data_IF_724611527001
#
_entry.id   IF_724611527001
#
_cell.length_a   1.000
_cell.length_b   1.000
_cell.length_c   1.000
_cell.angle_alpha   90.00
_cell.angle_beta   90.00
_cell.angle_gamma   90.00
#
_symmetry.space_group_name_H-M   'P 1'
#
loop_
_entity.id
_entity.type
_entity.pdbx_description
1 polymer ?
#
# COMPACT_ATOMS: atom_id res chain seq x y z
N UNK A 1 1.64 -20.85 -2.18
CA UNK A 1 1.62 -19.94 -3.56
C UNK A 1 3.18 -19.64 -4.05
N UNK A 2 3.80 -20.40 -5.39
CA UNK A 2 4.83 -19.99 -5.61
C UNK A 2 5.55 -18.30 -5.37
N UNK A 3 6.69 -18.45 -5.36
CA UNK A 3 7.63 -17.36 -5.80
C UNK A 3 7.29 -16.84 -7.25
N UNK A 4 7.16 -16.77 -8.14
CA UNK A 4 7.09 -16.78 -9.45
C UNK A 4 5.68 -16.17 -9.33
N UNK A 5 4.87 -17.04 -8.68
CA UNK A 5 3.55 -16.49 -9.11
C UNK A 5 3.33 -15.17 -8.24
N UNK A 6 4.00 -15.20 -7.05
CA UNK A 6 3.64 -14.03 -6.06
C UNK A 6 4.64 -12.62 -6.59
N UNK A 7 5.51 -12.89 -7.49
CA UNK A 7 6.33 -12.05 -8.29
C UNK A 7 5.71 -11.40 -9.28
N UNK A 8 4.46 -12.18 -10.01
CA UNK A 8 3.98 -11.61 -11.21
C UNK A 8 2.98 -10.68 -10.63
N UNK A 9 2.13 -11.79 -9.75
CA UNK A 9 0.95 -10.96 -9.05
C UNK A 9 1.07 -9.47 -8.57
N UNK A 10 2.54 -9.02 -8.07
CA UNK A 10 2.95 -7.89 -7.31
C UNK A 10 2.86 -7.64 -8.51
N UNK A 11 3.84 -7.42 -9.78
CA UNK A 11 3.79 -6.61 -10.74
C UNK A 11 2.88 -6.20 -11.63
N UNK A 12 1.53 -7.43 -12.00
CA UNK A 12 0.29 -6.48 -12.30
C UNK A 12 0.07 -5.64 -11.17
N UNK A 13 0.30 -5.81 -9.83
CA UNK A 13 -0.75 -4.53 -8.75
C UNK A 13 0.13 -3.89 -9.14
N UNK A 14 1.45 -3.72 -8.81
CA UNK A 14 2.21 -2.57 -8.73
C UNK A 14 2.12 -1.52 -9.98
N UNK A 15 1.66 -2.14 -11.42
CA UNK A 15 1.37 -1.35 -12.53
C UNK A 15 0.51 -0.81 -12.30
N UNK A 16 -0.93 -1.08 -12.27
CA UNK A 16 -2.22 -0.72 -11.52
C UNK A 16 -1.84 0.49 -10.39
N UNK A 17 -1.31 0.39 -9.28
CA UNK A 17 -0.64 1.74 -8.62
C UNK A 17 0.16 3.05 -9.31
N UNK A 18 0.65 2.77 -10.52
CA UNK A 18 1.76 3.48 -11.22
C UNK A 18 0.36 3.97 -12.13
N UNK A 19 -0.21 3.44 -13.10
CA UNK A 19 -1.22 3.66 -13.88
C UNK A 19 -2.55 4.82 -13.15
N UNK A 20 -2.81 4.42 -12.11
CA UNK A 20 -3.72 5.02 -10.63
C UNK A 20 -2.88 6.98 -11.00
N UNK A 21 -1.95 6.93 -10.63
CA UNK A 21 -0.90 7.68 -9.98
C UNK A 21 -0.91 8.85 -11.65
N UNK A 22 -0.37 8.33 -12.34
CA UNK A 22 -0.19 8.92 -13.76
C UNK A 22 -1.55 9.38 -14.11
N UNK A 23 -2.64 8.78 -14.27
CA UNK A 23 -4.10 9.04 -15.09
C UNK A 23 -4.21 10.27 -14.18
N UNK A 24 -4.01 10.36 -12.58
CA UNK A 24 -4.20 11.93 -11.82
C UNK A 24 -3.38 13.17 -12.68
N UNK A 25 -2.16 12.60 -12.71
CA UNK A 25 -1.44 13.92 -12.71
C UNK A 25 -1.92 13.89 -14.65
N UNK A 26 -1.98 13.45 -15.57
CA UNK A 26 -2.12 13.44 -17.15
C UNK A 26 -3.74 14.29 -17.54
N UNK A 27 -4.61 13.74 -16.49
CA UNK A 27 -5.99 14.56 -16.84
C UNK A 27 -5.84 15.49 -15.63
N UNK A 28 -5.74 15.78 -14.39
CA UNK A 28 -6.20 16.82 -13.92
C UNK A 28 -4.76 17.59 -13.50
N UNK A 29 -3.66 17.70 -13.88
CA UNK A 29 -2.77 18.74 -13.81
C UNK A 29 -1.91 19.03 -14.87
N UNK A 30 -2.28 20.51 -15.53
CA UNK A 30 -1.51 21.13 -16.96
C UNK A 30 -0.31 21.25 -16.24
N UNK A 31 0.68 20.14 -17.28
CA UNK A 31 2.06 20.59 -16.99
C UNK A 31 2.81 19.10 -16.96
N UNK A 32 1.97 18.28 -16.42
CA UNK A 32 2.77 17.22 -15.41
C UNK A 32 2.94 15.66 -16.17
N UNK A 33 2.05 16.09 -17.56
CA UNK A 33 1.92 14.75 -18.48
C UNK A 33 3.23 14.24 -18.89
N UNK A 34 4.20 15.04 -19.38
CA UNK A 34 5.02 14.79 -20.28
C UNK A 34 6.23 13.59 -19.04
N UNK A 35 6.17 13.84 -17.56
CA UNK A 35 6.93 13.39 -16.67
C UNK A 35 6.09 11.81 -16.24
N UNK A 36 4.69 12.07 -16.19
CA UNK A 36 3.60 10.83 -16.19
C UNK A 36 3.26 10.12 -17.16
N UNK A 37 3.77 10.39 -18.42
CA UNK A 37 3.45 9.79 -19.66
C UNK A 37 4.20 8.27 -19.86
N UNK A 38 5.52 8.90 -19.70
CA UNK A 38 6.53 7.99 -19.55
C UNK A 38 6.29 6.63 -18.85
N UNK A 39 5.83 7.07 -17.20
CA UNK A 39 5.68 6.01 -16.22
C UNK A 39 4.08 5.35 -16.19
N UNK A 40 3.13 5.73 -17.07
CA UNK A 40 2.18 5.07 -17.61
C UNK A 40 2.64 3.98 -18.52
N UNK A 41 3.11 4.51 -19.62
CA UNK A 41 3.64 3.37 -20.73
C UNK A 41 4.59 2.18 -19.75
N UNK A 42 5.66 2.56 -19.26
CA UNK A 42 6.20 1.40 -18.48
C UNK A 42 5.49 0.61 -17.71
N UNK A 43 4.76 1.87 -17.24
CA UNK A 43 3.39 0.32 -15.92
C UNK A 43 2.35 -0.79 -17.26
N UNK A 44 2.17 -0.14 -18.56
CA UNK A 44 1.52 -0.75 -19.37
C UNK A 44 2.45 -2.11 -19.74
N UNK A 45 3.55 -1.56 -19.89
CA UNK A 45 4.61 -3.06 -20.10
C UNK A 45 5.00 -3.52 -19.24
N UNK A 46 4.88 -3.40 -18.23
CA UNK A 46 4.86 -4.23 -17.11
C UNK A 46 3.75 -5.45 -16.69
N UNK A 47 2.50 -4.11 -16.77
CA UNK A 47 0.82 -5.63 -17.08
C UNK A 47 1.24 -6.32 -18.06
N UNK A 48 2.02 -6.22 -19.09
CA UNK A 48 1.56 -7.30 -20.22
C UNK A 48 3.02 -8.66 -19.99
N UNK A 49 3.64 -8.25 -18.78
CA UNK A 49 4.65 -8.94 -18.44
C UNK A 49 5.87 -9.16 -19.66
N UNK A 50 6.03 -8.38 -20.45
CA UNK A 50 7.20 -8.10 -21.43
C UNK A 50 8.41 -7.50 -20.73
N UNK A 51 9.29 -8.06 -20.77
CA UNK A 51 10.96 -7.63 -19.86
C UNK A 51 10.73 -6.99 -18.64
N UNK A 52 10.21 -7.54 -17.80
CA UNK A 52 10.11 -7.28 -16.72
C UNK A 52 11.03 -6.67 -15.93
N UNK A 53 11.97 -6.88 -16.16
CA UNK A 53 13.46 -6.75 -15.04
C UNK A 53 14.19 -5.17 -15.93
N UNK A 54 14.00 -5.19 -17.30
CA UNK A 54 14.40 -3.90 -17.79
C UNK A 54 13.04 -2.83 -17.48
N UNK A 55 11.67 -3.16 -17.76
CA UNK A 55 10.88 -2.11 -17.23
C UNK A 55 10.91 -1.68 -15.61
N UNK A 56 11.16 -2.65 -14.66
CA UNK A 56 11.65 -2.27 -13.25
C UNK A 56 12.57 -1.19 -12.85
N UNK A 57 13.90 -1.73 -13.74
CA UNK A 57 14.94 -0.95 -13.48
C UNK A 57 13.95 0.65 -14.56
N UNK A 58 13.58 0.74 -15.41
CA UNK A 58 12.87 2.20 -16.21
C UNK A 58 12.07 2.94 -14.70
N UNK A 59 11.06 2.04 -14.32
CA UNK A 59 10.56 2.55 -13.29
C UNK A 59 10.92 3.11 -12.10
N UNK A 60 11.97 2.12 -11.68
CA UNK A 60 13.40 2.88 -10.55
C UNK A 60 13.72 4.09 -11.05
N UNK A 61 14.18 4.38 -11.83
CA UNK A 61 15.32 5.54 -12.50
C UNK A 61 13.84 6.54 -12.63
N UNK A 62 12.31 6.26 -13.11
CA UNK A 62 11.79 7.06 -13.35
C UNK A 62 11.53 7.90 -12.21
N UNK A 63 11.19 6.56 -11.09
CA UNK A 63 11.07 7.34 -9.72
C UNK A 63 11.50 8.40 -8.84
N UNK A 64 13.12 7.95 -8.98
CA UNK A 64 14.12 9.08 -8.56
C UNK A 64 13.65 10.45 -9.30
N UNK A 65 13.27 10.47 -10.64
CA UNK A 65 12.74 11.83 -11.36
C UNK A 65 11.59 12.47 -10.39
N UNK A 66 10.33 11.50 -10.47
CA UNK A 66 9.19 11.90 -9.69
C UNK A 66 9.72 12.56 -8.22
N UNK A 67 10.83 11.35 -7.58
CA UNK A 67 11.10 12.11 -6.38
C UNK A 67 12.10 13.63 -6.29
N UNK A 68 12.62 13.33 -6.87
CA UNK A 68 13.26 14.91 -7.44
C UNK A 68 11.93 16.37 -7.73
N UNK A 69 11.47 15.71 -8.41
CA UNK A 69 10.58 17.01 -8.82
C UNK A 69 9.53 17.37 -7.84
N UNK A 70 9.11 16.67 -7.05
CA UNK A 70 8.22 16.86 -5.03
C UNK A 70 9.13 16.60 -4.50
N UNK A 71 9.94 16.83 -4.25
CA UNK A 71 11.24 16.83 -3.41
C UNK A 71 10.74 15.56 -2.49
N UNK A 72 10.66 14.68 -2.80
CA UNK A 72 10.07 13.22 -1.64
C UNK A 72 9.10 12.59 -2.14
N UNK A 73 8.22 11.57 -1.07
CA UNK A 73 7.28 11.10 -1.20
C UNK A 73 5.86 12.34 -0.79
N UNK A 74 5.28 12.89 -1.91
CA UNK A 74 4.60 14.00 -1.74
C UNK A 74 2.90 13.27 -1.31
N UNK A 75 2.49 11.88 -1.93
CA UNK A 75 1.32 11.61 -1.11
C UNK A 75 1.33 10.49 0.37
N UNK A 76 2.77 10.64 0.99
CA UNK A 76 3.32 10.25 1.90
C UNK A 76 3.11 8.63 1.90
N UNK A 77 2.27 7.74 3.15
CA UNK A 77 2.06 6.72 3.06
C UNK A 77 2.00 5.66 1.96
N UNK A 78 1.08 5.93 0.93
CA UNK A 78 1.09 5.02 -0.39
C UNK A 78 1.90 5.35 -1.48
N UNK A 79 2.65 6.56 -1.37
CA UNK A 79 4.21 6.21 -1.98
C UNK A 79 5.43 6.05 -1.88
N UNK A 80 5.75 5.83 -0.70
CA UNK A 80 6.30 4.87 0.14
C UNK A 80 6.26 3.66 0.03
N UNK A 81 4.97 3.21 0.66
CA UNK A 81 4.82 1.67 0.14
C UNK A 81 4.53 1.53 -0.74
N UNK A 82 4.30 2.07 -2.48
CA UNK A 82 4.94 2.05 -3.66
C UNK A 82 5.97 1.43 -4.24
N UNK A 83 6.76 2.68 -3.14
CA UNK A 83 8.58 2.64 -3.88
C UNK A 83 8.98 1.41 -3.41
N UNK A 84 8.67 0.92 -1.83
CA UNK A 84 8.98 0.16 -1.30
C UNK A 84 9.09 -1.55 -1.64
N UNK A 85 7.92 -1.59 -2.38
CA UNK A 85 7.42 -2.72 -3.21
C UNK A 85 7.87 -2.72 -4.46
N UNK A 86 8.40 -1.54 -5.52
CA UNK A 86 8.99 -1.45 -6.44
C UNK A 86 10.32 -1.77 -6.44
N UNK A 87 11.09 -1.20 -5.38
CA UNK A 87 12.48 -1.44 -5.27
C UNK A 87 12.73 -2.93 -5.03
N UNK A 88 12.00 -3.82 -3.82
CA UNK A 88 12.02 -4.94 -3.31
C UNK A 88 11.55 -5.81 -4.28
N UNK A 89 10.57 -5.28 -5.78
CA UNK A 89 10.79 -6.44 -6.99
C UNK A 89 11.65 -6.51 -7.89
N UNK A 90 12.32 -5.22 -8.25
CA UNK A 90 13.19 -4.49 -8.89
C UNK A 90 14.46 -5.80 -8.57
N UNK A 91 15.13 -5.20 -7.06
CA UNK A 91 15.75 -6.40 -6.61
C UNK A 91 15.70 -7.70 -6.53
N UNK A 92 14.80 -8.20 -6.05
CA UNK A 92 14.33 -10.11 -6.42
C UNK A 92 14.01 -9.99 -7.91
N UNK A 93 14.33 -9.08 -8.83
CA UNK A 93 14.44 -9.60 -9.79
C UNK A 93 15.97 -9.40 -10.66
N UNK A 94 16.78 -8.55 -9.95
CA UNK A 94 17.79 -8.71 -10.40
C UNK A 94 18.84 -10.05 -9.74
N UNK A 95 18.17 -10.33 -8.71
CA UNK A 95 19.12 -11.35 -8.06
C UNK A 95 18.75 -12.52 -9.11
N UNK A 96 20.11 -13.66 -8.79
CA UNK A 96 20.03 -15.42 -9.39
C UNK A 96 19.07 -16.02 -8.57
N UNK A 97 18.67 -17.24 -8.67
CA UNK A 97 17.32 -17.93 -7.78
C UNK A 97 18.36 -18.78 -6.68
N UNK A 98 17.47 -18.10 -5.22
CA UNK A 98 18.40 -18.60 -4.03
C UNK A 98 17.91 -17.74 -3.08
N UNK A 99 18.55 -17.82 -1.79
CA UNK A 99 17.92 -16.98 -0.67
C UNK A 99 18.45 -15.46 -0.96
N UNK A 100 18.74 -15.14 -1.64
CA UNK A 100 18.78 -13.65 -1.49
C UNK A 100 17.78 -12.79 -2.20
N UNK A 101 17.28 -13.79 -3.47
CA UNK A 101 16.28 -13.47 -4.50
C UNK A 101 15.02 -13.51 -3.29
N UNK A 102 14.82 -14.22 -2.82
CA UNK A 102 13.72 -15.05 -1.22
C UNK A 102 13.79 -13.36 -0.54
N UNK A 103 15.32 -13.66 0.37
CA UNK A 103 15.11 -12.38 0.96
C UNK A 103 14.66 -10.50 0.85
N UNK A 104 15.38 -10.58 -0.58
CA UNK A 104 14.79 -9.57 -1.00
C UNK A 104 13.00 -9.12 -1.02
N UNK A 105 12.51 -10.38 -1.79
CA UNK A 105 11.19 -10.34 -1.57
C UNK A 105 10.05 -10.56 -0.53
N UNK A 106 10.91 -11.46 0.39
CA UNK A 106 10.70 -11.85 2.03
C UNK A 106 10.66 -9.95 2.80
N UNK A 107 12.01 -9.32 2.34
CA UNK A 107 11.82 -8.31 3.34
C UNK A 107 10.74 -6.97 3.11
N UNK A 108 9.65 -7.32 1.77
CA UNK A 108 8.78 -6.75 1.21
C UNK A 108 7.58 -7.18 2.54
N UNK A 109 7.54 -8.43 2.27
CA UNK A 109 6.45 -9.25 3.44
C UNK A 109 6.53 -8.52 4.81
N UNK A 110 7.88 -8.87 5.63
CA UNK A 110 8.23 -8.24 6.83
C UNK A 110 7.79 -6.64 6.93
N UNK A 111 7.97 -5.76 5.77
CA UNK A 111 7.18 -4.70 6.01
C UNK A 111 6.11 -4.37 6.22
N UNK A 112 5.62 -4.95 5.54
CA UNK A 112 3.97 -4.81 5.47
C UNK A 112 3.17 -5.33 6.74
N UNK A 113 4.03 -6.00 7.61
CA UNK A 113 3.60 -7.04 8.95
C UNK A 113 4.04 -5.76 10.03
N UNK A 114 4.81 -5.26 9.81
CA UNK A 114 5.61 -4.30 10.41
C UNK A 114 4.81 -3.34 10.18
N UNK A 115 4.27 -2.41 9.16
CA UNK A 115 3.82 -1.23 9.05
C UNK A 115 2.21 -1.18 9.46
N UNK A 116 1.73 -2.65 9.70
CA UNK A 116 0.65 -2.51 10.55
C UNK A 116 0.70 -2.56 11.73
N UNK A 117 1.70 -3.26 12.46
CA UNK A 117 2.13 -3.35 13.76
C UNK A 117 2.38 -2.19 15.00
N UNK A 118 3.18 -1.24 13.85
CA UNK A 118 3.79 -0.57 14.50
C UNK A 118 2.91 0.99 14.48
N UNK A 119 1.87 1.03 13.45
CA UNK A 119 1.18 1.77 13.29
C UNK A 119 -0.30 1.22 14.14
N UNK A 120 -0.69 0.25 14.53
CA UNK A 120 -1.26 0.14 16.01
C UNK A 120 -0.70 -0.26 17.05
N UNK A 121 0.45 0.23 17.60
CA UNK A 121 1.25 0.68 18.22
C UNK A 121 1.32 2.02 19.17
N UNK A 122 1.50 2.41 17.27
CA UNK A 122 1.71 3.92 18.05
C UNK A 122 0.45 4.60 18.38
N UNK A 123 -0.83 3.88 17.53
CA UNK A 123 -2.07 4.86 17.79
C UNK A 123 -2.56 4.30 19.34
N UNK A 124 -1.88 2.81 19.68
CA UNK A 124 -2.48 2.89 21.24
C UNK A 124 -2.14 3.51 22.26
N UNK A 125 -0.50 3.67 22.17
CA UNK A 125 0.19 4.59 23.29
C UNK A 125 -0.31 5.74 22.98
N UNK A 126 -1.52 6.52 21.88
CA UNK A 126 -1.80 7.97 21.69
C UNK A 126 -2.97 8.41 22.34
N UNK A 127 -2.79 8.81 23.33
CA UNK A 127 -4.36 8.99 23.91
C UNK A 127 -5.50 9.72 23.33
N UNK A 128 -5.35 10.43 22.36
CA UNK A 128 -6.23 10.63 20.90
C UNK A 128 -6.70 9.28 20.04
N UNK A 129 -6.24 8.82 19.77
CA UNK A 129 -7.31 7.32 19.65
C UNK A 129 -7.60 6.59 21.07
N UNK A 130 -7.02 6.25 21.60
CA UNK A 130 -7.43 5.65 22.74
C UNK A 130 -8.96 6.68 23.40
N UNK A 131 -9.13 7.25 23.04
CA UNK A 131 -10.59 8.29 23.53
C UNK A 131 -10.97 8.00 21.85
N UNK A 132 -10.92 8.26 20.83
CA UNK A 132 -11.56 8.13 19.86
C UNK A 132 -11.36 9.62 19.47
N UNK A 133 -11.45 10.52 19.89
CA UNK A 133 -10.52 11.97 19.53
C UNK A 133 -10.33 12.28 18.05
N UNK A 134 -8.85 11.24 17.93
CA UNK A 134 -8.32 11.22 16.63
C UNK A 134 -8.78 10.81 15.22
N UNK A 135 -10.26 9.81 15.62
CA UNK A 135 -10.65 9.42 14.70
C UNK A 135 -11.84 10.55 14.41
N UNK A 136 -12.24 11.34 15.23
CA UNK A 136 -13.37 12.42 15.69
C UNK A 136 -12.74 13.28 14.17
N UNK A 137 -11.44 13.78 14.94
CA UNK A 137 -11.14 14.74 13.82
C UNK A 137 -10.87 14.43 12.58
N UNK A 138 -10.36 13.24 12.28
CA UNK A 138 -10.41 12.61 11.01
C UNK A 138 -12.05 13.33 10.30
N UNK A 139 -13.31 12.66 11.07
CA UNK A 139 -14.11 12.95 10.19
C UNK A 139 -14.50 14.09 10.06
N UNK A 140 -14.07 14.96 10.88
CA UNK A 140 -14.10 16.62 11.37
C UNK A 140 -13.53 17.57 10.33
N UNK A 141 -12.62 17.28 10.25
CA UNK A 141 -11.65 18.00 9.27
C UNK A 141 -11.04 17.38 8.26
N UNK A 142 -11.29 16.23 7.59
CA UNK A 142 -11.29 15.86 6.18
C UNK A 142 -10.97 17.05 4.94
N UNK A 143 -10.33 16.98 4.27
CA UNK A 143 -10.36 17.62 3.07
C UNK A 143 -10.91 17.56 2.05
N UNK A 144 -11.16 16.06 1.45
CA UNK A 144 -11.68 15.83 0.45
C UNK A 144 -13.11 16.27 -0.19
N UNK A 145 -13.78 16.74 -0.74
CA UNK A 145 -15.64 16.80 -1.02
C UNK A 145 -15.72 15.55 -0.48
N UNK A 146 -15.65 14.24 -1.07
CA UNK A 146 -16.16 12.87 -0.08
C UNK A 146 -16.54 12.78 0.80
N UNK A 147 -15.73 13.62 1.67
CA UNK A 147 -15.72 13.67 3.08
C UNK A 147 -17.03 14.34 3.79
N UNK A 148 -16.85 15.25 3.09
CA UNK A 148 -18.07 16.18 3.47
C UNK A 148 -19.55 16.04 4.40
N UNK A 149 -20.17 15.03 3.53
CA UNK A 149 -21.26 14.63 4.20
C UNK A 149 -20.86 13.42 5.38
N UNK A 150 -19.83 13.37 5.34
CA UNK A 150 -19.38 12.26 6.55
C UNK A 150 -18.87 13.37 8.00
N UNK A 151 -19.26 14.49 7.76
CA UNK A 151 -18.60 14.83 9.05
C UNK A 151 -19.59 15.03 10.09
N UNK A 152 -20.74 15.01 10.01
CA UNK A 152 -21.79 14.48 11.32
C UNK A 152 -21.43 13.48 11.97
N UNK A 153 -20.94 12.37 11.44
CA UNK A 153 -20.34 11.04 12.17
C UNK A 153 -19.28 11.37 13.46
N UNK A 154 -18.47 12.87 13.04
CA UNK A 154 -17.98 13.13 14.51
C UNK A 154 -18.68 13.43 15.86
N UNK A 155 -19.59 14.12 15.58
CA UNK A 155 -20.61 14.13 16.76
C UNK A 155 -20.97 12.63 17.39
N UNK A 156 -20.47 11.59 17.32
CA UNK A 156 -21.07 10.21 17.70
C UNK A 156 -19.68 9.37 18.30
N UNK A 157 -19.20 9.88 19.57
CA UNK A 157 -18.27 9.65 20.28
C UNK A 157 -18.31 8.27 20.28
N UNK A 158 -19.11 7.55 21.22
CA UNK A 158 -19.10 6.41 21.21
C UNK A 158 -18.81 5.24 20.35
N UNK A 159 -19.22 5.73 19.04
CA UNK A 159 -19.05 5.12 17.83
C UNK A 159 -17.85 4.95 17.04
N UNK A 160 -17.12 6.28 17.02
CA UNK A 160 -15.52 6.47 16.76
C UNK A 160 -14.43 5.59 17.54
N UNK A 161 -15.67 5.95 18.97
CA UNK A 161 -14.21 5.12 20.07
C UNK A 161 -14.21 3.54 19.81
N UNK A 162 -15.42 3.36 19.08
CA UNK A 162 -15.30 1.58 19.07
C UNK A 162 -14.30 1.32 17.40
N UNK A 163 -15.31 2.65 16.72
CA UNK A 163 -14.09 2.20 15.16
C UNK A 163 -12.58 2.09 15.25
N UNK A 164 -12.03 3.03 16.45
CA UNK A 164 -10.89 3.46 17.05
C UNK A 164 -10.08 2.17 17.54
N UNK A 165 -10.61 1.52 18.36
CA UNK A 165 -10.15 0.47 18.63
C UNK A 165 -10.63 -1.12 18.10
N UNK A 166 -11.14 -0.96 17.13
CA UNK A 166 -11.28 -1.81 15.90
C UNK A 166 -10.09 -1.82 15.34
N UNK A 167 -9.73 -0.49 14.87
CA UNK A 167 -8.76 -0.71 13.86
C UNK A 167 -7.05 -0.57 14.41
N UNK A 168 -6.84 -0.04 15.90
CA UNK A 168 -5.39 -0.56 17.02
C UNK A 168 -5.63 -1.91 16.95
N UNK A 169 -6.89 -2.62 17.76
CA UNK A 169 -7.02 -4.00 17.88
C UNK A 169 -6.55 -5.23 16.20
N UNK A 170 -6.92 -4.51 15.58
CA UNK A 170 -6.64 -5.38 13.88
C UNK A 170 -5.24 -4.98 13.97
N UNK A 171 -4.93 -3.77 13.51
CA UNK A 171 -3.37 -3.64 13.67
C UNK A 171 -2.73 -4.51 14.27
N UNK A 172 -2.04 -4.21 15.52
CA UNK A 172 -1.54 -4.82 16.37
C UNK A 172 -1.83 -6.52 16.18
N UNK A 173 -2.65 -7.25 16.45
CA UNK A 173 -3.48 -8.43 16.08
C UNK A 173 -2.45 -9.50 13.98
N UNK A 174 -2.44 -8.28 13.45
CA UNK A 174 -2.39 -8.77 11.81
C UNK A 174 -1.24 -9.38 11.84
N UNK A 175 -0.53 -9.12 12.55
CA UNK A 175 1.32 -10.33 12.38
C UNK A 175 0.89 -11.19 12.48
N UNK A 176 0.03 -11.44 13.77
CA UNK A 176 -0.04 -12.76 14.25
C UNK A 176 -1.36 -13.78 13.14
N UNK A 177 -1.69 -13.25 12.00
CA UNK A 177 -2.13 -13.87 11.10
C UNK A 177 -1.65 -14.34 10.46
N UNK A 178 -0.22 -14.00 10.09
CA UNK A 178 0.81 -15.19 9.71
C UNK A 178 0.70 -16.06 9.58
N UNK A 179 0.58 -16.48 10.96
CA UNK A 179 0.77 -18.27 11.61
C UNK A 179 -0.48 -19.32 11.62
N UNK A 180 -1.47 -18.63 10.85
CA UNK A 180 -2.70 -18.97 10.27
C UNK A 180 -3.37 -19.11 9.06
N UNK A 181 -2.89 -19.91 7.66
CA UNK A 181 -3.66 -19.47 6.44
C UNK A 181 -5.10 -18.62 6.51
N UNK A 182 -6.09 -19.66 7.11
CA UNK A 182 -7.28 -18.68 7.26
C UNK A 182 -8.05 -17.10 7.55
N UNK A 183 -6.60 -17.24 8.64
CA UNK A 183 -7.02 -16.01 9.41
C UNK A 183 -5.65 -15.14 8.52
N UNK A 184 -4.72 -15.46 7.83
CA UNK A 184 -4.38 -14.72 6.92
C UNK A 184 -5.32 -13.71 5.76
N UNK A 185 -5.72 -14.77 5.47
CA UNK A 185 -6.93 -14.34 3.89
C UNK A 185 -7.78 -13.54 4.68
N UNK A 186 -8.80 -14.05 5.67
CA UNK A 186 -9.69 -12.73 6.57
C UNK A 186 -8.82 -11.54 6.84
N UNK A 187 -7.37 -11.63 7.41
CA UNK A 187 -6.85 -10.61 7.51
C UNK A 187 -6.51 -9.60 6.82
N UNK A 188 -6.02 -9.88 5.51
CA UNK A 188 -5.79 -9.21 4.12
C UNK A 188 -7.54 -8.89 3.65
N UNK A 189 -8.44 -9.67 3.54
CA UNK A 189 -9.89 -8.85 3.50
C UNK A 189 -9.93 -7.67 3.96
N UNK A 190 -9.64 -8.15 4.87
CA UNK A 190 -10.38 -6.92 5.94
C UNK A 190 -9.62 -5.22 5.97
N UNK A 191 -8.44 -5.87 5.88
CA UNK A 191 -7.08 -4.69 5.24
C UNK A 191 -7.31 -4.19 4.05
N UNK A 192 -7.52 -5.09 3.03
CA UNK A 192 -8.18 -4.11 1.68
C UNK A 192 -9.46 -3.16 1.86
N UNK A 193 -10.40 -4.21 2.57
CA UNK A 193 -11.36 -3.27 2.87
C UNK A 193 -11.84 -1.89 3.46
N UNK A 194 -10.48 -1.94 4.65
CA UNK A 194 -10.26 -0.73 4.91
C UNK A 194 -9.75 -0.26 4.12
N UNK A 195 -8.66 0.07 3.40
CA UNK A 195 -8.34 1.09 2.44
C UNK A 195 -8.77 1.10 1.58
N UNK A 196 -10.04 0.48 1.04
CA UNK A 196 -11.26 0.86 -0.19
C UNK A 196 -12.28 1.72 0.37
N UNK A 197 -12.13 1.31 2.07
CA UNK A 197 -13.14 2.61 2.47
C UNK A 197 -12.55 3.70 3.10
N UNK A 198 -10.80 3.80 2.93
CA UNK A 198 -10.60 4.94 3.24
C UNK A 198 -10.48 5.95 1.42
N UNK A 199 -10.63 5.27 0.47
CA UNK A 199 -10.52 5.78 -0.81
C UNK A 199 -11.83 6.61 -0.62
N UNK A 200 -13.01 5.60 -0.24
CA UNK A 200 -14.29 5.80 -1.04
C UNK A 200 -15.10 6.96 -0.12
N UNK A 201 -14.34 7.03 1.18
CA UNK A 201 -15.00 7.82 2.51
C UNK A 201 -13.98 9.29 2.54
N UNK A 202 -12.91 8.77 2.16
CA UNK A 202 -11.54 10.13 2.88
C UNK A 202 -11.16 10.36 1.07
N UNK A 203 -11.37 9.95 0.09
CA UNK A 203 -10.77 10.53 -1.03
C UNK A 203 -9.45 9.96 -0.92
N UNK A 204 -8.92 8.85 0.05
CA UNK A 204 -7.56 7.80 -0.24
C UNK A 204 -7.21 7.46 -1.16
N UNK A 205 -7.35 7.76 -2.23
CA UNK A 205 -7.59 6.48 -3.88
C UNK A 205 -6.25 5.46 -3.67
N UNK A 206 -5.15 6.37 -3.45
CA UNK A 206 -3.89 5.90 -3.57
C UNK A 206 -3.33 4.37 -2.90
N UNK A 207 -4.05 4.92 -1.86
CA UNK A 207 -3.81 3.18 -0.61
C UNK A 207 -4.33 2.25 -1.17
N UNK A 208 -5.27 2.13 -1.97
CA UNK A 208 -6.02 0.53 -2.32
C UNK A 208 -5.06 -0.42 -2.93
N UNK A 209 -4.22 0.11 -4.19
CA UNK A 209 -3.84 -0.56 -4.96
C UNK A 209 -1.80 -0.82 -4.36
N UNK A 210 -1.43 1.01 -4.01
CA UNK A 210 -0.74 0.82 -3.20
C UNK A 210 0.12 -0.11 -1.97
N UNK A 211 -1.06 -0.61 -1.06
CA UNK A 211 -0.72 -1.94 0.20
C UNK A 211 -1.23 -3.24 -0.87
N UNK A 212 -1.99 -3.53 -1.50
CA UNK A 212 -2.68 -3.86 -2.24
C UNK A 212 -1.41 -4.97 -3.18
N UNK A 213 -0.86 -4.03 -3.85
CA UNK A 213 0.77 -4.92 -4.56
C UNK A 213 1.10 -5.41 -3.69
N UNK A 214 1.58 -5.46 -2.42
CA UNK A 214 2.27 -6.00 -1.31
C UNK A 214 1.88 -7.40 -0.86
N UNK A 215 0.46 -7.46 -1.08
CA UNK A 215 0.24 -8.82 -0.29
C UNK A 215 0.08 -10.24 -0.58
N UNK A 216 0.66 -10.11 -2.42
CA UNK A 216 1.79 -11.38 -2.23
C UNK A 216 2.76 -12.03 -2.01
N UNK A 217 3.38 -10.66 -1.27
CA UNK A 217 4.99 -10.77 -0.74
C UNK A 217 4.18 -11.46 0.39
N UNK A 218 3.42 -11.53 1.26
CA UNK A 218 2.96 -11.87 2.84
C UNK A 218 2.36 -13.23 2.76
N UNK A 219 1.63 -13.23 1.28
CA UNK A 219 1.01 -15.24 1.29
C UNK A 219 2.12 -15.98 0.37
N UNK A 220 3.21 -15.34 -0.33
CA UNK A 220 4.46 -15.98 -0.55
C UNK A 220 5.21 -16.35 0.39
N UNK A 221 5.47 -15.50 1.63
CA UNK A 221 6.32 -15.92 2.63
C UNK A 221 5.49 -16.51 4.12
N UNK A 222 4.24 -16.71 4.23
CA UNK A 222 3.27 -17.62 5.58
C UNK A 222 3.66 -19.28 4.11
N UNK A 223 3.25 -18.99 2.96
CA UNK A 223 3.61 -20.92 2.06
C UNK A 223 5.17 -21.25 2.69
N UNK A 224 6.06 -20.05 2.09
CA UNK A 224 7.49 -20.65 2.28
C UNK A 224 7.80 -21.09 3.99
N UNK A 225 7.15 -20.65 4.44
CA UNK A 225 7.66 -20.86 6.53
C UNK A 225 6.56 -22.22 7.10
N UNK A 226 5.29 -21.84 6.19
CA UNK A 226 4.25 -23.27 7.23
C UNK A 226 4.07 -24.41 6.05
N UNK A 227 4.29 -24.17 4.90
CA UNK A 227 4.12 -25.40 3.51
C UNK A 227 5.49 -25.70 3.06
#
# INVERSE_FOLDING_TARGET
>A
MSLETALRATEVLLALVFLQQSAEHIFHRRGEALLFAPRAALSLLLLSGIAPLPVLLALSAHSLLVLHRFSGPYNGGSDRMGLLTLYCLTLAQTLPPGSAREGAFGYLAVQVLLSYFISGQVKVINPDWRSGRALQDVFAFSAYPVSEDLRSLAARPRLLWLMSWSVMLFELAFPVALFHPTALIAALAVAALFHLANACLFGLNRFVWAWLAAYPSILWLQDRLLG
#
